data_IF_094573043164
#
_entry.id   IF_094573043164
#
_cell.length_a   1.000
_cell.length_b   1.000
_cell.length_c   1.000
_cell.angle_alpha   90.00
_cell.angle_beta   90.00
_cell.angle_gamma   90.00
#
_symmetry.space_group_name_H-M   'P 1'
#
loop_
_entity.id
_entity.type
_entity.pdbx_description
1 polymer ?
#
# COMPACT_ATOMS: atom_id res chain seq x y z
N UNK A 1 20.45 -13.18 -3.03
CA UNK A 1 19.40 -13.04 -4.03
C UNK A 1 17.69 -13.25 -3.52
N UNK A 2 17.84 -14.49 -2.60
CA UNK A 2 16.55 -14.55 -1.95
C UNK A 2 15.35 -13.47 -1.01
N UNK A 3 16.14 -12.46 -0.82
CA UNK A 3 15.32 -11.79 0.11
C UNK A 3 14.77 -10.61 -0.59
N UNK A 4 15.17 -10.12 -1.47
CA UNK A 4 14.30 -9.29 -2.47
C UNK A 4 13.28 -10.06 -3.05
N UNK A 5 13.32 -11.17 -3.56
CA UNK A 5 11.96 -11.60 -4.36
C UNK A 5 10.86 -11.79 -3.00
N UNK A 6 11.67 -12.36 -1.76
CA UNK A 6 10.39 -12.38 -0.40
C UNK A 6 9.84 -10.95 -0.63
N UNK A 7 10.31 -9.93 -0.27
CA UNK A 7 10.08 -8.70 0.06
C UNK A 7 8.76 -8.22 -0.96
N UNK A 8 9.20 -8.63 -2.33
CA UNK A 8 8.26 -8.15 -3.51
C UNK A 8 6.81 -9.16 -3.17
N UNK A 9 6.76 -10.57 -3.23
CA UNK A 9 5.58 -11.06 -2.95
C UNK A 9 5.33 -10.99 -1.84
N UNK A 10 5.57 -10.26 -0.71
CA UNK A 10 4.81 -9.71 0.48
C UNK A 10 3.92 -7.83 0.20
N UNK A 11 5.18 -7.41 -0.55
CA UNK A 11 4.38 -6.32 -0.99
C UNK A 11 2.92 -7.04 -2.02
N UNK A 12 3.28 -7.30 -2.75
CA UNK A 12 2.29 -7.77 -3.89
C UNK A 12 0.67 -7.90 -2.66
N UNK A 13 1.36 -9.01 -2.30
CA UNK A 13 -0.14 -9.57 -1.12
C UNK A 13 -0.88 -9.04 -0.73
N UNK A 14 -0.26 -7.69 -0.12
CA UNK A 14 -0.45 -6.55 1.01
C UNK A 14 -1.49 -5.41 -0.36
N UNK A 15 -0.59 -5.01 -1.04
CA UNK A 15 -1.09 -4.61 -2.07
C UNK A 15 -2.78 -4.86 -2.56
N UNK A 16 -2.64 -6.26 -3.37
CA UNK A 16 -3.55 -6.55 -3.46
C UNK A 16 -4.87 -7.08 -2.62
N UNK A 17 -4.74 -7.33 -1.35
CA UNK A 17 -5.80 -7.47 -0.01
C UNK A 17 -5.96 -5.80 0.73
N UNK A 18 -5.26 -5.10 -0.04
CA UNK A 18 -5.56 -3.61 0.97
C UNK A 18 -6.36 -2.39 -0.73
N UNK A 19 -5.62 -2.73 -1.71
CA UNK A 19 -5.79 -1.35 -2.63
C UNK A 19 -7.43 -1.20 -2.85
N UNK A 20 -8.46 -2.13 -2.51
CA UNK A 20 -9.38 -1.64 -3.12
C UNK A 20 -10.58 -0.92 -2.10
N UNK A 21 -10.15 -1.46 -0.82
CA UNK A 21 -10.74 -1.11 0.13
C UNK A 21 -9.47 0.54 0.95
N UNK A 22 -8.46 0.80 0.18
CA UNK A 22 -8.06 2.12 0.35
C UNK A 22 -8.48 3.24 -0.75
N UNK A 23 -8.76 2.36 -1.99
CA UNK A 23 -9.01 3.01 -3.11
C UNK A 23 -10.56 3.65 -2.99
N UNK A 24 -11.55 3.07 -1.87
CA UNK A 24 -12.74 3.28 -1.83
C UNK A 24 -12.74 4.10 -0.36
N UNK A 25 -12.02 4.14 -0.06
CA UNK A 25 -11.73 5.28 1.64
C UNK A 25 -11.11 6.51 1.07
N UNK A 26 -10.23 6.45 -0.27
CA UNK A 26 -9.61 7.64 -0.56
C UNK A 26 -11.00 8.27 -1.61
N UNK A 27 -11.66 7.48 -2.32
CA UNK A 27 -12.81 8.17 -3.05
C UNK A 27 -13.64 8.58 -2.71
N UNK A 28 -13.95 8.39 -0.82
CA UNK A 28 -14.65 9.38 -0.08
C UNK A 28 -14.38 10.94 -0.08
N UNK A 29 -12.55 11.65 -0.41
CA UNK A 29 -12.14 12.49 -0.56
C UNK A 29 -12.06 13.24 -1.85
N UNK A 30 -11.91 12.69 -2.84
CA UNK A 30 -11.69 13.17 -3.79
C UNK A 30 -13.16 12.94 -4.95
N UNK A 31 -13.36 13.91 -6.33
CA UNK A 31 -14.61 13.74 -6.99
C UNK A 31 -14.12 12.74 -8.08
N UNK A 32 -13.01 12.63 -8.46
CA UNK A 32 -12.67 11.89 -9.63
C UNK A 32 -11.88 10.58 -8.88
N UNK A 33 -12.00 9.56 -9.87
CA UNK A 33 -11.88 8.15 -9.36
C UNK A 33 -10.14 8.24 -9.67
N UNK A 34 -9.54 8.73 -10.42
CA UNK A 34 -8.25 9.22 -11.08
C UNK A 34 -7.47 9.43 -9.46
N UNK A 35 -8.17 10.45 -9.23
CA UNK A 35 -7.42 10.80 -8.35
C UNK A 35 -7.17 10.15 -6.82
N UNK A 36 -8.35 9.38 -6.66
CA UNK A 36 -8.43 7.81 -5.70
C UNK A 36 -7.36 7.28 -6.03
N UNK A 37 -7.15 6.79 -7.29
CA UNK A 37 -6.32 5.57 -7.96
C UNK A 37 -4.82 6.02 -7.51
N UNK A 38 -4.32 7.82 -8.04
CA UNK A 38 -2.91 8.36 -7.24
C UNK A 38 -2.77 8.48 -6.17
N UNK A 39 -3.57 8.78 -5.35
CA UNK A 39 -3.71 8.53 -3.89
C UNK A 39 -3.07 7.45 -2.84
N UNK A 40 -3.62 6.53 -3.66
CA UNK A 40 -3.34 5.05 -2.99
C UNK A 40 -2.19 4.62 -3.59
N UNK A 41 -1.85 5.00 -5.30
CA UNK A 41 -0.55 4.32 -5.15
C UNK A 41 0.70 5.37 -4.84
N UNK A 42 0.61 6.59 -4.70
CA UNK A 42 1.65 7.26 -3.62
C UNK A 42 2.01 6.72 -2.21
N UNK A 43 0.94 6.15 -1.62
CA UNK A 43 0.71 5.84 -0.31
C UNK A 43 2.00 4.31 -0.20
N UNK A 44 1.66 3.06 -1.56
CA UNK A 44 2.14 2.05 -1.64
C UNK A 44 3.49 2.12 -2.32
N UNK A 45 3.26 3.07 -3.10
CA UNK A 45 5.11 3.93 -3.03
C UNK A 45 6.01 4.40 -1.84
N UNK A 46 5.24 4.64 -1.35
CA UNK A 46 6.06 5.16 0.09
C UNK A 46 6.02 4.35 0.99
N UNK A 47 5.13 3.39 0.87
CA UNK A 47 5.41 1.71 1.46
C UNK A 47 6.40 0.90 1.31
N UNK A 48 7.10 0.58 -0.29
CA UNK A 48 7.43 -0.01 -0.80
C UNK A 48 8.78 0.63 -0.40
N UNK A 49 9.26 2.38 -0.58
CA UNK A 49 10.54 3.03 -0.64
C UNK A 49 10.88 2.84 1.21
N UNK A 50 9.67 2.68 2.23
CA UNK A 50 10.43 2.77 3.57
C UNK A 50 10.79 1.52 4.08
N UNK A 51 10.92 0.61 3.29
CA UNK A 51 11.03 -1.21 3.27
C UNK A 51 9.70 -1.68 4.52
N UNK A 52 9.42 -2.44 3.67
CA UNK A 52 8.48 -3.34 4.70
C UNK A 52 8.91 -3.72 5.99
N UNK A 53 10.18 -3.83 6.21
CA UNK A 53 11.04 -4.33 8.02
C UNK A 53 10.37 -2.81 8.52
N UNK A 54 10.24 -1.81 8.38
CA UNK A 54 9.39 -1.07 9.20
C UNK A 54 7.66 -1.44 9.92
N UNK A 55 7.35 -2.15 9.01
CA UNK A 55 5.99 -2.40 9.04
C UNK A 55 5.96 -3.52 9.89
N UNK A 56 6.83 -4.78 9.81
CA UNK A 56 7.52 -5.84 10.94
C UNK A 56 7.24 -5.80 12.26
N UNK A 57 7.19 -4.53 13.04
CA UNK A 57 7.30 -3.71 14.01
C UNK A 57 5.88 -2.87 14.27
N UNK A 58 5.53 -2.21 13.09
CA UNK A 58 4.33 -1.51 13.34
C UNK A 58 3.23 -1.95 12.79
N UNK A 59 1.95 -1.42 13.59
CA UNK A 59 0.58 -1.95 13.12
C UNK A 59 0.20 -1.29 11.39
N UNK A 60 0.31 -2.28 10.47
CA UNK A 60 0.02 -2.18 9.05
C UNK A 60 -0.98 -1.61 8.68
N UNK A 61 -2.05 -2.22 9.65
CA UNK A 61 -3.79 -1.34 9.36
C UNK A 61 -3.98 -0.31 10.31
N UNK A 62 -2.74 0.08 11.26
CA UNK A 62 -2.87 1.72 11.77
C UNK A 62 -2.70 2.62 10.71
N UNK A 63 -1.31 1.50 9.59
CA UNK A 63 -1.17 3.09 8.55
C UNK A 63 -1.80 2.67 7.40
N UNK A 64 -2.44 1.57 6.93
CA UNK A 64 -3.05 1.43 6.19
C UNK A 64 -4.75 1.66 5.87
#
# INVERSE_FOLDING_TARGET
MSNTIKNRIEFENIYVAHYSRMKRFAQEYVIREEDAENIVQDVFLDLWEQNLLLLTHTNLFAYL
#
